data_IF_023186980465
#
_entry.id   IF_023186980465
#
_cell.length_a   1.000
_cell.length_b   1.000
_cell.length_c   1.000
_cell.angle_alpha   90.00
_cell.angle_beta   90.00
_cell.angle_gamma   90.00
#
_symmetry.space_group_name_H-M   'P 1'
#
loop_
_entity.id
_entity.type
_entity.pdbx_description
1 polymer ?
#
# COMPACT_ATOMS: atom_id res chain seq x y z
N UNK A 1 2.22 5.34 -1.89
CA UNK A 1 2.96 4.99 -0.92
C UNK A 1 4.18 5.59 -0.44
N UNK A 2 4.66 5.66 -1.36
CA UNK A 2 6.58 6.30 -1.46
C UNK A 2 6.21 7.69 -0.58
N UNK A 3 5.37 8.38 -0.49
CA UNK A 3 4.84 9.78 0.52
C UNK A 3 4.91 9.66 1.60
N UNK A 4 3.84 8.49 2.07
CA UNK A 4 3.58 8.32 3.21
C UNK A 4 4.90 7.61 3.62
N UNK A 5 5.56 6.89 3.63
CA UNK A 5 6.76 6.40 3.92
C UNK A 5 7.57 7.49 4.56
N UNK A 6 7.80 7.79 3.90
CA UNK A 6 8.77 9.44 3.80
C UNK A 6 8.26 10.26 5.56
N UNK A 7 6.88 10.65 5.13
CA UNK A 7 6.39 11.13 6.47
C UNK A 7 6.63 10.25 7.38
N UNK A 8 6.13 8.54 7.60
CA UNK A 8 6.43 7.94 8.65
C UNK A 8 8.14 7.61 9.09
N UNK A 9 8.97 7.79 8.22
CA UNK A 9 10.48 7.88 8.39
C UNK A 9 10.90 9.38 9.33
N UNK A 10 10.29 10.59 9.00
CA UNK A 10 10.23 12.03 9.31
C UNK A 10 9.66 12.16 10.86
N UNK A 11 8.19 11.26 11.09
CA UNK A 11 7.58 11.52 12.47
C UNK A 11 8.30 10.12 13.11
N UNK A 12 8.81 8.84 13.23
CA UNK A 12 9.88 8.19 13.17
C UNK A 12 11.08 8.94 13.98
N UNK A 13 11.84 9.42 13.48
CA UNK A 13 13.17 10.15 13.71
C UNK A 13 12.91 11.66 14.26
N UNK A 14 11.68 12.19 14.67
CA UNK A 14 11.38 13.02 15.55
C UNK A 14 11.83 13.08 16.81
N UNK A 15 12.61 14.17 17.45
CA UNK A 15 13.01 13.97 18.84
C UNK A 15 11.75 14.71 19.66
N UNK A 16 11.49 13.87 21.15
CA UNK A 16 10.62 14.71 21.71
C UNK A 16 10.68 15.62 21.76
N UNK A 17 9.50 16.95 22.06
CA UNK A 17 9.80 18.08 22.19
C UNK A 17 9.37 19.26 20.68
N UNK A 18 8.76 18.00 19.46
CA UNK A 18 8.17 19.03 18.40
C UNK A 18 7.09 18.49 18.21
N UNK A 19 6.24 19.11 18.66
CA UNK A 19 4.99 18.41 18.83
C UNK A 19 4.17 18.64 17.17
N UNK A 20 4.49 19.74 16.69
CA UNK A 20 4.11 20.48 15.25
C UNK A 20 4.67 19.69 14.33
N UNK A 21 5.36 18.67 14.55
CA UNK A 21 6.31 18.07 13.15
C UNK A 21 5.21 16.58 13.35
N UNK A 22 4.73 16.33 14.54
CA UNK A 22 3.97 15.35 14.43
C UNK A 22 2.75 15.22 14.38
N UNK A 23 2.14 16.97 14.54
CA UNK A 23 0.52 16.88 13.47
C UNK A 23 0.64 16.96 12.45
N UNK A 24 1.62 17.74 11.69
CA UNK A 24 2.10 18.18 10.33
C UNK A 24 2.21 16.82 9.80
N UNK A 25 3.20 15.49 10.15
CA UNK A 25 2.85 14.15 9.86
C UNK A 25 2.26 13.25 10.00
N UNK A 26 1.48 13.33 10.70
CA UNK A 26 -0.03 12.67 11.31
C UNK A 26 -1.03 13.75 10.04
N UNK A 27 -1.63 14.47 9.81
CA UNK A 27 -2.36 15.09 8.73
C UNK A 27 -1.49 14.50 7.45
N UNK A 28 -0.71 14.43 6.83
CA UNK A 28 0.17 13.74 5.77
C UNK A 28 -0.54 12.72 5.56
N UNK A 29 0.63 11.29 7.05
CA UNK A 29 -0.02 10.11 6.86
C UNK A 29 -1.49 10.04 6.27
N UNK A 30 -2.50 10.89 7.41
CA UNK A 30 -4.17 9.90 7.14
C UNK A 30 -4.36 10.81 5.83
N UNK A 31 -4.37 11.78 5.30
CA UNK A 31 -4.61 12.42 4.24
C UNK A 31 -4.25 11.57 2.58
N UNK A 32 -2.68 10.83 2.80
CA UNK A 32 -2.31 10.61 1.80
C UNK A 32 -2.23 8.68 1.77
N UNK A 33 -2.74 8.44 2.53
CA UNK A 33 -3.05 7.15 2.89
C UNK A 33 -4.03 6.14 2.05
N UNK A 34 -5.74 7.09 2.03
CA UNK A 34 -6.79 7.02 0.90
C UNK A 34 -6.18 6.67 -0.34
N UNK A 35 -5.49 7.75 -1.12
CA UNK A 35 -5.02 7.77 -2.27
C UNK A 35 -4.90 6.28 -2.96
N UNK A 36 -3.73 5.69 -2.37
CA UNK A 36 -3.21 4.64 -3.02
C UNK A 36 -4.40 3.52 -2.46
N UNK A 37 -5.35 2.92 -1.64
CA UNK A 37 -6.50 2.34 -1.27
C UNK A 37 -7.24 2.51 -2.23
N UNK A 38 -8.22 3.63 -2.63
CA UNK A 38 -8.79 3.23 -3.51
C UNK A 38 -8.24 3.39 -4.58
N UNK A 39 -7.20 3.50 -5.15
CA UNK A 39 -7.18 3.16 -6.66
C UNK A 39 -6.66 1.74 -6.72
N UNK A 40 -5.80 1.04 -5.90
CA UNK A 40 -6.23 -0.47 -6.23
C UNK A 40 -7.15 -1.04 -6.55
N UNK A 41 -8.58 -0.38 -5.86
CA UNK A 41 -9.82 -1.00 -6.14
C UNK A 41 -10.09 -0.48 -7.21
N UNK A 42 -10.11 0.62 -7.44
CA UNK A 42 -10.08 0.93 -9.10
C UNK A 42 -9.54 0.09 -10.20
N UNK A 43 -8.12 -0.09 -10.03
CA UNK A 43 -7.11 -1.01 -10.97
C UNK A 43 -7.43 -2.48 -10.76
N UNK A 44 -8.19 -3.13 -9.95
CA UNK A 44 -8.79 -4.09 -9.84
C UNK A 44 -9.83 -4.43 -10.39
N UNK A 45 -10.50 -3.42 -10.62
CA UNK A 45 -11.84 -3.56 -11.49
C UNK A 45 -11.31 -3.07 -13.29
N UNK A 46 -10.41 -2.46 -13.10
CA UNK A 46 -10.26 -2.35 -14.80
C UNK A 46 -9.23 -4.11 -15.01
N UNK A 47 -8.75 -4.58 -14.63
CA UNK A 47 -8.04 -5.37 -14.92
C UNK A 47 -8.62 -6.54 -15.03
N UNK A 48 -10.40 -7.01 -14.22
CA UNK A 48 -11.37 -8.24 -14.36
C UNK A 48 -12.47 -7.94 -15.13
N UNK A 49 -13.06 -8.87 -15.65
CA UNK A 49 -14.14 -8.78 -16.65
C UNK A 49 -15.16 -8.05 -16.50
N UNK A 50 -15.69 -7.56 -17.21
CA UNK A 50 -16.78 -6.39 -16.30
C UNK A 50 -17.91 -7.07 -16.06
N UNK A 51 -18.33 -8.53 -15.58
CA UNK A 51 -19.27 -9.20 -14.80
C UNK A 51 -18.67 -9.87 -13.75
N UNK A 52 -17.27 -9.64 -13.02
CA UNK A 52 -16.66 -9.70 -11.96
C UNK A 52 -15.85 -8.77 -11.57
N UNK A 53 -15.79 -7.39 -12.40
CA UNK A 53 -15.14 -6.47 -11.26
C UNK A 53 -15.97 -5.92 -10.33
N UNK A 54 -16.51 -6.22 -10.21
CA UNK A 54 -17.73 -6.09 -8.23
C UNK A 54 -16.74 -7.30 -7.14
N UNK A 55 -16.49 -7.84 -7.85
CA UNK A 55 -16.43 -9.15 -7.33
C UNK A 55 -14.26 -8.92 -6.76
N UNK A 56 -13.61 -8.85 -7.97
CA UNK A 56 -12.64 -8.61 -7.80
C UNK A 56 -12.00 -7.32 -6.96
N UNK A 57 -12.71 -6.67 -6.92
CA UNK A 57 -12.58 -5.10 -6.14
C UNK A 57 -12.95 -5.20 -5.07
N UNK A 58 -14.24 -6.25 -4.87
CA UNK A 58 -14.16 -6.64 -3.10
C UNK A 58 -13.02 -7.66 -2.46
N UNK A 59 -12.55 -8.55 -3.58
CA UNK A 59 -11.39 -9.17 -3.19
C UNK A 59 -10.35 -8.62 -2.90
N UNK A 60 -10.13 -7.69 -3.30
CA UNK A 60 -8.92 -6.64 -3.03
C UNK A 60 -8.95 -5.89 -1.93
N UNK A 61 -10.11 -5.50 -1.47
CA UNK A 61 -10.86 -4.83 -0.39
C UNK A 61 -11.10 -5.80 1.22
N UNK A 62 -11.25 -6.47 0.64
CA UNK A 62 -11.58 -7.85 1.61
C UNK A 62 -9.79 -8.31 2.25
N UNK A 63 -9.25 -8.70 1.37
CA UNK A 63 -7.82 -9.14 2.27
C UNK A 63 -6.57 -8.05 2.44
N UNK A 64 -6.78 -7.00 1.45
CA UNK A 64 -6.10 -5.93 1.86
C UNK A 64 -6.42 -5.30 3.47
N UNK A 65 -7.84 -5.59 3.96
CA UNK A 65 -8.20 -5.07 4.66
C UNK A 65 -8.20 -6.03 5.92
N UNK A 66 -8.42 -7.32 5.82
CA UNK A 66 -8.37 -8.23 6.72
C UNK A 66 -6.82 -8.46 7.22
N UNK A 67 -6.45 -9.11 5.84
CA UNK A 67 -4.93 -9.05 5.82
C UNK A 67 -3.94 -7.75 6.50
N UNK A 68 -4.35 -6.63 6.52
CA UNK A 68 -3.33 -5.79 6.65
C UNK A 68 -4.03 -5.08 8.05
N UNK A 69 -5.34 -5.58 8.74
CA UNK A 69 -5.47 -5.23 10.10
C UNK A 69 -4.96 -5.97 10.73
N UNK A 70 -4.72 -7.17 10.75
CA UNK A 70 -3.96 -8.24 11.40
C UNK A 70 -2.99 -8.17 11.48
N UNK A 71 -1.91 -7.84 10.33
CA UNK A 71 -0.64 -7.56 10.10
C UNK A 71 -0.23 -5.94 11.37
N UNK A 72 -1.65 -4.95 11.68
CA UNK A 72 -1.20 -3.88 11.77
C UNK A 72 -1.38 -4.12 13.11
N UNK A 73 -2.49 -5.01 13.81
CA UNK A 73 -2.86 -5.58 15.42
C UNK A 73 -1.69 -6.44 15.80
N UNK A 74 -1.90 -7.57 15.43
CA UNK A 74 -0.86 -8.78 15.81
C UNK A 74 0.73 -8.66 15.38
N UNK A 75 0.90 -8.29 14.21
CA UNK A 75 2.41 -8.02 13.85
C UNK A 75 3.43 -6.89 14.70
N UNK A 76 2.39 -5.86 14.59
CA UNK A 76 3.26 -4.74 15.30
C UNK A 76 3.12 -5.08 16.47
N UNK A 77 1.98 -5.55 16.98
CA UNK A 77 2.16 -5.81 18.92
C UNK A 77 3.21 -6.61 19.33
N UNK A 78 3.60 -7.50 18.67
CA UNK A 78 4.46 -8.53 18.66
C UNK A 78 5.91 -7.70 18.92
N UNK A 79 5.63 -7.38 17.91
CA UNK A 79 7.01 -6.65 17.17
C UNK A 79 7.17 -5.52 18.29
N UNK A 80 6.33 -4.76 18.81
CA UNK A 80 6.48 -3.78 19.40
C UNK A 80 7.04 -4.28 20.95
N UNK A 81 5.95 -5.72 21.90
CA UNK A 81 6.76 -6.72 22.74
C UNK A 81 7.85 -6.45 22.80
N UNK A 82 8.42 -7.27 21.01
CA UNK A 82 10.06 -7.80 21.75
C UNK A 82 11.12 -7.30 21.22
N UNK A 83 11.08 -5.60 20.06
CA UNK A 83 11.98 -4.98 19.69
C UNK A 83 11.21 -3.61 19.69
N UNK A 84 10.53 -3.50 20.20
CA UNK A 84 10.42 -1.81 20.84
C UNK A 84 9.37 -1.16 19.46
N UNK A 85 9.12 -0.06 19.78
CA UNK A 85 8.68 0.75 18.46
C UNK A 85 9.59 0.75 17.79
N UNK A 86 10.70 1.20 17.85
CA UNK A 86 11.45 1.31 16.19
C UNK A 86 11.29 -0.45 15.48
N UNK A 87 11.66 -1.46 16.07
CA UNK A 87 10.93 -2.40 15.89
C UNK A 87 9.44 -2.29 14.76
N UNK A 88 8.51 -2.02 15.57
CA UNK A 88 7.21 -1.12 14.99
C UNK A 88 7.40 -0.79 13.82
N UNK A 89 8.11 0.22 13.87
CA UNK A 89 8.33 1.31 12.44
C UNK A 89 8.92 0.55 11.39
N UNK A 90 10.14 0.20 11.34
CA UNK A 90 10.62 -0.88 10.20
C UNK A 90 10.01 -1.81 10.03
N UNK A 91 8.46 -2.69 10.51
CA UNK A 91 7.95 -3.58 9.95
C UNK A 91 7.07 -2.75 8.99
N UNK A 92 6.17 -1.32 9.69
CA UNK A 92 5.34 -0.34 8.72
C UNK A 92 5.96 0.16 7.36
N UNK A 93 7.52 0.62 7.80
CA UNK A 93 8.17 1.22 6.54
C UNK A 93 8.67 -0.04 5.86
N UNK A 94 9.02 -0.91 5.72
CA UNK A 94 9.29 -2.53 5.42
C UNK A 94 7.80 -3.23 4.14
N UNK A 95 7.10 -2.92 5.09
CA UNK A 95 5.44 -3.16 4.65
C UNK A 95 5.55 -1.63 3.39
N UNK A 96 5.35 -0.58 3.30
CA UNK A 96 5.52 0.43 2.60
C UNK A 96 6.08 0.20 1.33
N UNK A 97 7.48 -0.02 1.54
CA UNK A 97 8.44 -0.58 0.59
C UNK A 97 7.83 -2.00 -0.44
N UNK A 98 7.57 -2.69 0.27
CA UNK A 98 7.14 -4.20 -0.66
C UNK A 98 5.83 -3.67 -0.93
N UNK A 99 4.69 -2.98 -0.77
CA UNK A 99 3.75 -2.29 -1.42
C UNK A 99 3.98 -1.56 -2.78
N UNK A 100 5.28 -0.84 -2.60
CA UNK A 100 5.52 -0.62 -3.65
C UNK A 100 6.15 -0.83 -4.62
N UNK A 101 6.84 -2.16 -4.56
CA UNK A 101 7.92 -2.83 -5.80
C UNK A 101 6.57 -3.50 -6.26
N UNK A 102 5.47 -4.41 -5.34
CA UNK A 102 4.25 -5.56 -5.53
C UNK A 102 3.56 -4.38 -7.03
N UNK A 103 3.44 -3.26 -6.30
CA UNK A 103 2.80 -2.46 -7.36
C UNK A 103 3.17 -2.27 -8.78
N UNK A 104 4.40 -1.96 -8.61
CA UNK A 104 5.79 -1.65 -9.92
C UNK A 104 5.22 -2.84 -10.87
N UNK A 105 5.56 -4.17 -9.78
CA UNK A 105 5.38 -5.58 -10.74
C UNK A 105 3.96 -5.61 -11.56
N UNK A 106 2.90 -5.35 -10.82
CA UNK A 106 1.82 -5.20 -11.83
C UNK A 106 1.53 -4.69 -12.63
N UNK A 107 2.01 -3.19 -12.52
CA UNK A 107 1.77 -2.19 -13.52
C UNK A 107 2.75 -2.98 -14.84
N UNK A 108 3.87 -3.82 -14.46
CA UNK A 108 4.81 -3.99 -15.47
C UNK A 108 4.15 -5.42 -16.21
N UNK A 109 3.73 -6.32 -15.59
CA UNK A 109 2.92 -7.41 -15.99
C UNK A 109 1.89 -6.89 -17.05
N UNK A 110 0.58 -5.60 -16.20
CA UNK A 110 -0.06 -5.38 -17.10
C UNK A 110 -0.04 -4.65 -18.58
N UNK A 111 1.52 -4.05 -19.17
CA UNK A 111 1.72 -3.62 -20.19
C UNK A 111 2.50 -4.49 -20.60
N UNK A 112 3.02 -5.63 -20.30
CA UNK A 112 3.00 -6.83 -21.13
C UNK A 112 2.21 -7.53 -22.03
N UNK A 113 0.95 -7.64 -20.68
CA UNK A 113 -0.13 -8.21 -21.72
C UNK A 113 -1.29 -7.38 -22.23
N UNK A 114 -0.88 -5.51 -22.51
CA UNK A 114 -1.56 -5.36 -23.35
C UNK A 114 -0.74 -4.94 -24.74
N UNK A 115 0.18 -5.06 -24.50
CA UNK A 115 1.67 -4.89 -25.42
C UNK A 115 1.29 -6.57 -26.29
N UNK A 116 1.13 -7.46 -25.38
CA UNK A 116 0.79 -9.17 -26.05
C UNK A 116 -0.62 -9.09 -26.83
N UNK A 117 -1.60 -8.23 -26.67
CA UNK A 117 -3.01 -8.25 -27.36
C UNK A 117 -2.60 -7.43 -28.28
N UNK A 118 -1.99 -6.35 -28.41
CA UNK A 118 -1.94 -5.06 -28.91
C UNK A 118 -1.27 -6.21 -30.09
N UNK A 119 0.19 -6.88 -30.67
CA UNK A 119 1.05 -7.21 -31.52
C UNK A 119 -0.09 -8.34 -31.80
N UNK A 120 -0.94 -9.67 -30.85
CA UNK A 120 -2.13 -10.62 -31.70
C UNK A 120 -2.78 -9.54 -32.74
N UNK A 121 -3.21 -8.43 -32.49
CA UNK A 121 -4.10 -7.90 -33.31
C UNK A 121 -3.57 -6.99 -34.63
N UNK A 122 -2.36 -6.81 -34.50
CA UNK A 122 -1.50 -6.06 -35.56
C UNK A 122 -1.02 -7.26 -36.42
N UNK A 123 -0.78 -8.42 -36.16
CA UNK A 123 -0.39 -9.48 -36.86
C UNK A 123 -1.10 -10.55 -37.59
N UNK A 124 -2.82 -10.39 -37.65
CA UNK A 124 -3.10 -11.25 -38.16
C UNK A 124 -4.11 -9.87 -39.59
#
# INVERSE_FOLDING_TARGET
MTLVTIATIVYWMNPAGNPNVDMACMIIIGFLIYGPVMLIGLHALELAPKKAAGTAAGFTGLFGYLGGSVAASAIVGYTVDFFGWDGGFMVMIGGSVLAVILLVVVMIGEKRHHEEIALKRNGG
#
